data_IF_054647455346
#
_entry.id   IF_054647455346
#
_cell.length_a   1.000
_cell.length_b   1.000
_cell.length_c   1.000
_cell.angle_alpha   90.00
_cell.angle_beta   90.00
_cell.angle_gamma   90.00
#
_symmetry.space_group_name_H-M   'P 1'
#
loop_
_entity.id
_entity.type
_entity.pdbx_description
1 polymer ?
#
# COMPACT_ATOMS: atom_id res chain seq x y z
N UNK A 1 -5.00 -4.64 -7.79
CA UNK A 1 -3.22 -4.58 -7.60
C UNK A 1 -2.11 -3.75 -8.20
N UNK A 2 -1.12 -3.27 -7.98
CA UNK A 2 -0.21 -1.78 -8.43
C UNK A 2 0.69 -2.89 -9.34
N UNK A 3 0.80 -1.59 -10.82
CA UNK A 3 1.96 -2.25 -11.48
C UNK A 3 3.41 -1.37 -10.91
N UNK A 4 4.20 -1.71 -11.66
CA UNK A 4 5.65 -1.30 -11.47
C UNK A 4 5.65 0.07 -11.39
N UNK A 5 4.66 0.61 -12.61
CA UNK A 5 4.63 2.00 -12.78
C UNK A 5 4.10 2.81 -11.31
N UNK A 6 2.96 2.78 -11.17
CA UNK A 6 2.03 2.85 -10.23
C UNK A 6 3.16 3.16 -8.86
N UNK A 7 3.91 2.13 -8.76
CA UNK A 7 4.62 1.58 -7.49
C UNK A 7 5.91 2.95 -7.54
N UNK A 8 6.30 3.17 -8.52
CA UNK A 8 6.95 4.24 -8.96
C UNK A 8 6.51 5.42 -8.65
N UNK A 9 5.81 5.53 -8.85
CA UNK A 9 4.38 7.22 -8.99
C UNK A 9 3.94 7.34 -7.46
N UNK A 10 3.83 6.26 -6.82
CA UNK A 10 3.54 6.21 -5.03
C UNK A 10 4.64 6.47 -4.27
N UNK A 11 5.55 5.92 -4.93
CA UNK A 11 6.57 6.20 -3.86
C UNK A 11 7.48 7.93 -4.51
N UNK A 12 7.16 8.42 -5.08
CA UNK A 12 7.58 9.29 -5.33
C UNK A 12 6.75 10.87 -4.85
N UNK A 13 5.35 10.49 -5.22
CA UNK A 13 4.47 11.37 -4.29
C UNK A 13 4.32 11.15 -2.29
N UNK A 14 4.94 9.75 -2.05
CA UNK A 14 5.72 9.96 -0.57
C UNK A 14 6.66 11.03 -0.37
N UNK A 15 7.74 10.70 -0.95
CA UNK A 15 8.47 11.92 -0.99
C UNK A 15 8.09 12.86 -0.78
N UNK A 16 7.02 13.59 -2.01
CA UNK A 16 6.82 14.91 -2.09
C UNK A 16 6.39 15.40 -0.87
N UNK A 17 5.29 14.50 -0.33
CA UNK A 17 4.40 14.86 0.93
C UNK A 17 5.03 14.53 2.17
N UNK A 18 6.33 13.56 1.81
CA UNK A 18 6.71 13.97 3.47
C UNK A 18 6.70 12.45 4.33
N UNK A 19 5.53 11.33 3.37
CA UNK A 19 4.81 10.47 3.88
C UNK A 19 3.60 10.73 4.60
N UNK A 20 3.22 12.37 4.42
CA UNK A 20 1.66 12.78 4.89
C UNK A 20 0.64 12.75 3.77
N UNK A 21 -0.87 13.13 5.04
CA UNK A 21 -1.61 13.57 3.69
C UNK A 21 -1.88 14.38 3.33
N UNK A 22 -0.68 15.76 3.21
CA UNK A 22 -0.58 17.00 2.74
C UNK A 22 -1.03 16.72 1.30
N UNK A 23 -1.84 17.97 0.83
CA UNK A 23 -2.61 18.33 -0.28
C UNK A 23 -1.16 18.30 -1.52
N UNK A 24 -1.45 17.23 -2.55
CA UNK A 24 -0.57 17.94 -3.67
C UNK A 24 -1.75 17.83 -5.00
N UNK A 25 -1.20 19.11 -5.95
CA UNK A 25 -1.54 18.86 -7.15
C UNK A 25 -0.87 18.92 -8.67
N UNK A 26 -1.68 18.70 -9.70
CA UNK A 26 -1.26 19.11 -10.83
C UNK A 26 -0.64 20.44 -11.16
N UNK A 27 0.44 20.74 -11.31
CA UNK A 27 1.12 21.84 -11.63
C UNK A 27 0.87 22.17 -13.43
N UNK A 28 0.11 22.94 -13.48
CA UNK A 28 -0.55 23.58 -14.67
C UNK A 28 0.58 24.02 -15.95
N UNK A 29 0.59 23.30 -17.06
CA UNK A 29 1.64 23.25 -18.22
C UNK A 29 2.56 23.18 -17.74
N UNK A 30 2.90 21.87 -17.07
CA UNK A 30 4.39 21.25 -17.13
C UNK A 30 3.68 19.27 -16.44
N UNK A 31 4.64 18.75 -16.37
CA UNK A 31 4.36 16.88 -16.28
C UNK A 31 4.95 16.86 -14.92
N UNK A 32 4.45 17.99 -13.86
CA UNK A 32 5.01 17.73 -12.40
C UNK A 32 3.77 17.88 -11.91
N UNK A 33 3.87 17.05 -10.23
CA UNK A 33 3.16 17.36 -9.43
C UNK A 33 3.97 18.76 -8.14
N UNK A 34 2.77 19.19 -7.83
CA UNK A 34 3.66 20.27 -7.02
C UNK A 34 2.89 19.84 -5.31
N UNK A 35 3.47 20.18 -4.40
CA UNK A 35 2.96 20.80 -2.89
C UNK A 35 2.09 21.71 -2.74
N UNK A 36 1.08 21.89 -2.06
CA UNK A 36 0.34 23.25 -1.45
C UNK A 36 1.24 23.88 -0.65
N UNK A 37 1.48 25.18 -1.15
CA UNK A 37 2.32 25.93 -0.40
C UNK A 37 3.86 25.47 -0.29
N UNK A 38 4.28 24.69 -1.25
CA UNK A 38 5.98 24.08 -0.98
C UNK A 38 6.50 24.92 -2.61
N UNK A 39 8.01 24.89 -2.65
CA UNK A 39 8.40 24.77 -4.24
C UNK A 39 8.60 23.46 -4.54
N UNK A 40 8.73 22.00 -3.46
CA UNK A 40 8.97 20.76 -3.82
C UNK A 40 7.90 20.45 -5.03
N UNK A 41 8.37 19.90 -5.93
CA UNK A 41 7.89 19.27 -7.44
C UNK A 41 8.23 18.12 -7.81
N UNK A 42 7.19 16.97 -8.37
CA UNK A 42 7.99 15.89 -8.65
C UNK A 42 7.74 16.18 -10.17
N UNK A 43 8.45 15.95 -11.37
CA UNK A 43 8.21 15.79 -12.60
C UNK A 43 7.73 14.25 -12.85
N UNK A 44 6.79 13.91 -13.29
CA UNK A 44 6.22 12.51 -14.05
C UNK A 44 6.54 12.72 -15.40
N UNK A 45 7.32 13.52 -16.05
CA UNK A 45 7.36 13.57 -17.58
C UNK A 45 7.77 11.97 -18.32
N UNK A 46 8.49 11.29 -17.78
CA UNK A 46 8.46 10.28 -17.91
C UNK A 46 7.26 8.96 -18.05
N UNK A 47 6.61 9.40 -17.46
CA UNK A 47 5.53 8.79 -17.33
C UNK A 47 4.08 9.81 -17.84
N UNK A 48 4.04 10.81 -18.93
CA UNK A 48 3.46 11.66 -19.32
C UNK A 48 2.26 10.95 -19.84
N UNK A 49 2.50 9.82 -20.89
CA UNK A 49 1.40 9.47 -21.60
C UNK A 49 0.37 8.09 -20.91
N UNK A 50 0.99 7.93 -19.85
CA UNK A 50 0.43 7.38 -18.69
C UNK A 50 0.02 7.86 -17.37
N UNK A 51 0.07 8.70 -16.93
CA UNK A 51 -0.03 9.63 -16.01
C UNK A 51 -1.41 9.53 -15.24
N UNK A 52 -2.35 9.90 -15.88
CA UNK A 52 -3.40 10.08 -15.81
C UNK A 52 -4.51 8.40 -15.17
N UNK A 53 -4.11 7.71 -16.07
CA UNK A 53 -4.00 5.99 -15.99
C UNK A 53 -3.41 5.55 -14.48
N UNK A 54 -2.41 6.14 -14.06
CA UNK A 54 -1.71 5.95 -13.18
C UNK A 54 -2.31 6.19 -11.84
N UNK A 55 -2.99 7.51 -12.12
CA UNK A 55 -3.80 7.89 -10.72
C UNK A 55 -5.28 8.02 -10.67
N UNK A 56 -5.69 7.19 -11.84
CA UNK A 56 -7.04 6.49 -11.99
C UNK A 56 -6.75 5.16 -11.10
N UNK A 57 -5.63 4.30 -11.13
CA UNK A 57 -5.44 2.88 -10.38
C UNK A 57 -5.29 3.60 -9.39
N UNK A 58 -4.48 4.21 -8.34
CA UNK A 58 -3.84 5.12 -7.70
C UNK A 58 -5.28 5.01 -6.77
N UNK A 59 -5.95 5.89 -6.98
CA UNK A 59 -7.37 6.42 -6.84
C UNK A 59 -8.44 5.00 -6.27
N UNK A 60 -8.31 4.03 -7.70
CA UNK A 60 -9.59 3.00 -8.02
C UNK A 60 -9.16 2.17 -6.05
N UNK A 61 -8.02 1.70 -6.30
CA UNK A 61 -7.20 0.73 -5.29
C UNK A 61 -6.86 1.67 -3.86
N UNK A 62 -7.18 2.96 -3.68
CA UNK A 62 -7.32 3.90 -2.51
C UNK A 62 -6.12 4.01 -1.83
N UNK A 63 -5.20 4.19 -2.95
CA UNK A 63 -3.68 4.88 -2.15
C UNK A 63 -3.99 6.23 -1.92
N UNK A 64 -4.59 6.63 -3.32
CA UNK A 64 -4.44 7.95 -3.59
C UNK A 64 -6.06 8.75 -3.03
N UNK A 65 -6.54 9.80 -2.95
CA UNK A 65 -8.02 10.25 -2.85
C UNK A 65 -8.27 11.77 -3.81
N UNK A 66 -8.90 12.38 -4.16
CA UNK A 66 -9.20 13.65 -4.77
C UNK A 66 -9.51 14.14 -3.74
N UNK A 67 -9.31 15.71 -3.64
CA UNK A 67 -9.32 16.21 -3.05
C UNK A 67 -10.10 17.66 -3.35
N UNK A 68 -10.57 18.56 -3.03
CA UNK A 68 -10.99 19.66 -3.19
C UNK A 68 -11.70 19.35 -5.02
N UNK A 69 -11.10 19.51 -5.84
CA UNK A 69 -11.49 19.24 -7.39
C UNK A 69 -10.19 18.00 -8.03
N UNK A 70 -10.50 17.82 -8.95
CA UNK A 70 -9.93 16.66 -10.10
C UNK A 70 -8.25 16.80 -9.92
N UNK A 71 -7.96 17.52 -9.83
CA UNK A 71 -6.34 18.53 -10.06
C UNK A 71 -5.75 18.10 -8.74
N UNK A 72 -6.26 17.80 -7.36
CA UNK A 72 -5.89 18.17 -6.42
C UNK A 72 -6.25 16.80 -5.43
N UNK A 73 -4.98 16.13 -5.03
CA UNK A 73 -4.98 14.48 -4.25
C UNK A 73 -4.48 14.79 -3.11
N UNK A 74 -4.35 13.90 -2.46
CA UNK A 74 -3.90 13.43 -1.10
C UNK A 74 -3.51 12.41 -0.65
N UNK A 75 -2.37 11.84 -0.40
CA UNK A 75 -2.24 10.28 0.08
C UNK A 75 -3.15 10.13 1.29
N UNK A 76 -4.06 8.04 1.26
CA UNK A 76 -4.55 7.87 1.84
C UNK A 76 -3.90 6.97 3.13
N UNK A 77 -4.36 6.71 4.33
CA UNK A 77 -3.63 5.79 5.09
C UNK A 77 -3.11 4.73 4.76
N UNK A 78 -3.45 3.92 4.22
CA UNK A 78 -2.92 3.08 3.12
C UNK A 78 -1.72 3.30 2.76
N UNK A 79 -1.93 4.06 2.19
CA UNK A 79 -0.35 4.49 1.03
C UNK A 79 0.88 4.96 1.84
N UNK A 80 0.01 5.91 3.50
CA UNK A 80 1.26 6.10 4.36
C UNK A 80 1.54 5.01 4.92
N UNK A 81 1.11 3.92 5.35
CA UNK A 81 1.51 2.71 6.07
C UNK A 81 0.91 1.26 5.30
N UNK A 82 1.64 1.40 3.85
CA UNK A 82 1.26 0.27 3.35
C UNK A 82 1.79 -1.56 4.23
N UNK A 83 2.40 -1.43 5.14
CA UNK A 83 3.20 -2.71 5.63
C UNK A 83 1.74 -3.06 6.34
N UNK A 84 1.04 -2.08 7.20
CA UNK A 84 0.06 -1.85 8.06
C UNK A 84 -0.97 -2.58 7.63
N UNK A 85 -1.45 -2.71 6.28
CA UNK A 85 -2.53 -3.16 5.39
C UNK A 85 -1.98 -4.44 4.45
N UNK A 86 -0.66 -4.79 4.86
CA UNK A 86 0.12 -5.85 3.66
C UNK A 86 -0.47 -7.10 5.17
N UNK A 87 0.09 -6.60 6.16
CA UNK A 87 0.76 -7.68 7.49
C UNK A 87 -0.69 -8.63 7.47
N UNK A 88 -1.86 -7.88 7.39
CA UNK A 88 -3.24 -9.65 7.89
C UNK A 88 -3.12 -10.11 6.72
N UNK A 89 -2.27 -9.85 5.45
CA UNK A 89 -2.56 -10.56 4.34
C UNK A 89 -1.83 -12.00 4.14
N UNK A 90 -0.16 -11.22 5.00
CA UNK A 90 0.54 -12.51 5.16
C UNK A 90 0.77 -12.95 6.52
N UNK A 91 0.02 -12.91 7.62
CA UNK A 91 -0.77 -13.11 8.98
C UNK A 91 -1.05 -14.42 8.94
N UNK A 92 -1.95 -14.56 7.75
CA UNK A 92 -3.13 -15.47 7.79
C UNK A 92 -2.62 -17.41 7.57
N UNK A 93 -1.74 -17.32 6.68
CA UNK A 93 -1.09 -18.52 6.08
C UNK A 93 -0.26 -18.93 7.23
N UNK A 94 0.53 -17.79 8.35
CA UNK A 94 1.28 -18.47 9.01
C UNK A 94 0.60 -18.71 10.12
N UNK A 95 -0.07 -18.29 10.79
CA UNK A 95 -1.62 -18.27 11.70
C UNK A 95 -1.75 -19.88 11.84
N UNK A 96 -2.48 -20.10 10.03
CA UNK A 96 -3.04 -21.40 9.77
C UNK A 96 -2.06 -22.69 9.86
N UNK A 97 -1.15 -22.58 9.51
CA UNK A 97 0.14 -23.16 9.35
C UNK A 97 0.74 -23.55 10.84
N UNK A 98 1.02 -22.23 12.14
CA UNK A 98 0.52 -22.78 13.30
C UNK A 98 0.10 -23.44 14.19
N UNK A 99 -1.48 -23.52 13.84
CA UNK A 99 -2.92 -24.21 13.97
C UNK A 99 -2.85 -25.73 14.03
N UNK A 100 -2.15 -25.84 12.23
CA UNK A 100 -2.32 -27.04 11.82
C UNK A 100 -0.77 -28.37 12.89
N UNK A 101 -0.11 -27.68 12.77
CA UNK A 101 1.28 -28.24 13.67
C UNK A 101 0.91 -28.37 15.16
N UNK A 102 0.47 -27.18 15.93
CA UNK A 102 -0.09 -27.79 16.87
C UNK A 102 -1.19 -28.89 17.07
N UNK A 103 -1.89 -28.90 16.08
CA UNK A 103 -2.81 -29.95 15.96
C UNK A 103 -2.02 -31.13 15.71
N UNK A 104 -1.52 -31.67 15.10
CA UNK A 104 -0.48 -32.67 14.85
C UNK A 104 0.07 -33.22 16.50
N UNK A 105 1.05 -32.05 16.50
CA UNK A 105 1.63 -32.22 17.95
C UNK A 105 0.44 -33.22 18.60
N UNK A 106 -0.29 -32.06 19.32
CA UNK A 106 -1.13 -32.28 20.19
C UNK A 106 -1.98 -34.13 20.38
N UNK A 107 -2.32 -34.32 18.79
CA UNK A 107 -2.45 -36.03 19.08
C UNK A 107 -1.86 -36.88 18.87
N UNK A 108 -0.32 -36.30 18.83
CA UNK A 108 0.51 -37.74 18.77
C UNK A 108 0.93 -38.12 20.62
N UNK A 109 0.97 -36.78 21.08
CA UNK A 109 0.81 -36.76 22.51
C UNK A 109 -0.16 -37.60 22.80
N UNK A 110 -1.20 -37.58 22.77
CA UNK A 110 -2.59 -37.92 23.07
C UNK A 110 -2.69 -39.83 22.96
N UNK A 111 -1.70 -39.85 21.70
CA UNK A 111 -1.67 -40.96 21.30
C UNK A 111 -1.08 -42.02 22.30
N UNK A 112 0.53 -41.36 22.32
CA UNK A 112 1.71 -41.43 23.69
C UNK A 112 0.58 -41.82 24.87
N UNK A 113 0.14 -40.77 25.26
CA UNK A 113 -0.46 -40.93 26.36
C UNK A 113 -1.33 -42.26 26.82
N UNK A 114 -2.51 -42.50 25.79
CA UNK A 114 -3.09 -43.57 25.75
C UNK A 114 -2.21 -44.86 25.70
N UNK A 115 -1.15 -44.91 25.30
CA UNK A 115 -0.57 -46.55 24.88
C UNK A 115 0.19 -46.03 26.07
N UNK A 116 0.88 -45.47 26.35
CA UNK A 116 1.67 -45.52 27.88
C UNK A 116 1.17 -45.62 29.36
N UNK A 117 -0.31 -44.80 29.84
CA UNK A 117 -0.30 -44.88 31.01
C UNK A 117 -2.20 -45.09 31.01
N UNK A 118 -2.42 -45.80 29.69
CA UNK A 118 -4.02 -45.81 29.88
C UNK A 118 -4.47 -47.43 29.25
#
# INVERSE_FOLDING_TARGET
MLTYQCRVVLRELKKLTNNTDANFCYLFCTHSFSLDNSEATYDYGKFESEIDSIMDTLIAEGYVKTGFNEYNFKLTQKAIHEWQFLLPYFAHPITYLITWILGIVSAFIAEYLIQNYL
#
